data_IF_365270300181
#
_entry.id   IF_365270300181
#
_cell.length_a   1.000
_cell.length_b   1.000
_cell.length_c   1.000
_cell.angle_alpha   90.00
_cell.angle_beta   90.00
_cell.angle_gamma   90.00
#
_symmetry.space_group_name_H-M   'P 1'
#
loop_
_entity.id
_entity.type
_entity.pdbx_description
1 polymer ?
#
# COMPACT_ATOMS: atom_id res chain seq x y z
N UNK A 1 12.50 3.50 -6.86
CA UNK A 1 11.72 4.26 -7.61
C UNK A 1 12.61 5.75 -7.94
N UNK A 2 12.46 6.54 -9.10
CA UNK A 2 12.84 7.69 -9.10
C UNK A 2 12.67 8.41 -7.69
N UNK A 3 13.88 9.18 -7.42
CA UNK A 3 14.22 10.12 -6.19
C UNK A 3 14.31 9.20 -4.78
N UNK A 4 13.85 7.88 -4.14
CA UNK A 4 14.73 7.10 -3.32
C UNK A 4 14.13 7.86 -1.98
N UNK A 5 13.19 8.67 -2.13
CA UNK A 5 12.19 8.97 -1.10
C UNK A 5 12.07 8.81 0.03
N UNK A 6 11.41 7.13 -0.08
CA UNK A 6 11.59 6.37 1.45
C UNK A 6 12.47 5.78 1.85
N UNK A 7 14.06 6.16 1.36
CA UNK A 7 15.10 5.89 2.21
C UNK A 7 15.14 3.94 3.04
N UNK A 8 14.48 3.26 2.38
CA UNK A 8 14.00 1.48 3.08
C UNK A 8 15.25 0.95 2.02
N UNK A 9 16.21 1.17 1.37
CA UNK A 9 16.86 0.42 0.37
C UNK A 9 15.88 0.22 -0.59
N UNK A 10 16.14 -1.29 -1.09
CA UNK A 10 15.50 -2.63 -1.71
C UNK A 10 14.07 -3.15 -1.06
N UNK A 11 13.32 -2.40 -0.30
CA UNK A 11 12.07 -3.20 0.04
C UNK A 11 11.20 -2.78 -0.44
N UNK A 12 11.24 -1.78 -1.52
CA UNK A 12 9.92 -1.46 -2.59
C UNK A 12 9.88 -2.09 -3.54
N UNK A 13 8.71 -3.00 -3.54
CA UNK A 13 8.72 -3.70 -5.09
C UNK A 13 8.09 -3.07 -5.87
N UNK A 14 7.18 -2.11 -5.91
CA UNK A 14 6.32 -1.48 -6.37
C UNK A 14 4.93 -0.73 -6.47
N UNK A 15 4.40 -0.39 -6.64
CA UNK A 15 3.36 0.83 -6.10
C UNK A 15 1.67 0.39 -7.58
N UNK A 16 0.78 0.87 -7.38
CA UNK A 16 -0.53 0.41 -8.27
C UNK A 16 -1.55 1.71 -7.80
N UNK A 17 -1.87 2.27 -8.46
CA UNK A 17 -2.70 3.40 -8.38
C UNK A 17 -4.09 2.34 -9.41
N UNK A 18 -5.21 2.96 -8.94
CA UNK A 18 -6.52 1.93 -8.97
C UNK A 18 -7.12 3.43 -8.86
N UNK A 19 -7.57 4.13 -10.49
CA UNK A 19 -8.74 5.19 -10.31
C UNK A 19 -9.55 4.60 -10.49
N UNK A 20 -11.20 4.79 -9.88
CA UNK A 20 -12.71 4.53 -9.52
C UNK A 20 -13.27 5.85 -9.73
N UNK A 21 -14.32 5.26 -10.24
CA UNK A 21 -15.60 6.61 -10.06
C UNK A 21 -15.58 6.98 -8.95
N UNK A 22 -15.95 5.95 -8.10
CA UNK A 22 -16.07 6.88 -6.50
C UNK A 22 -14.80 7.51 -5.36
N UNK A 23 -13.56 6.56 -5.67
CA UNK A 23 -12.66 7.25 -5.14
C UNK A 23 -11.07 6.52 -5.39
N UNK A 24 -10.08 6.74 -5.43
CA UNK A 24 -9.12 6.26 -6.15
C UNK A 24 -7.97 5.56 -4.74
N UNK A 25 -7.68 4.67 -5.28
CA UNK A 25 -6.85 3.18 -4.43
C UNK A 25 -5.43 3.49 -4.76
N UNK A 26 -4.35 4.05 -3.79
CA UNK A 26 -3.05 4.19 -3.90
C UNK A 26 -2.45 3.32 -2.97
N UNK A 27 -1.28 1.76 -3.71
CA UNK A 27 -1.21 0.57 -2.78
C UNK A 27 0.27 1.01 -3.27
N UNK A 28 1.06 0.55 -2.23
CA UNK A 28 2.45 0.33 -2.51
C UNK A 28 2.90 -0.73 -2.01
N UNK A 29 3.66 -1.94 -2.35
CA UNK A 29 4.58 -3.45 -1.98
C UNK A 29 5.33 -3.12 -1.13
N UNK A 30 5.73 -3.61 -0.78
CA UNK A 30 7.41 -3.71 0.19
C UNK A 30 7.66 -5.67 0.39
N UNK A 31 8.56 -5.74 0.47
CA UNK A 31 9.15 -7.12 0.32
C UNK A 31 8.88 -8.17 1.95
N UNK A 32 9.24 -7.47 2.83
CA UNK A 32 9.29 -7.56 4.09
C UNK A 32 8.04 -6.99 4.74
N UNK A 33 6.55 -7.96 5.41
CA UNK A 33 5.87 -7.54 6.06
C UNK A 33 6.07 -7.69 7.47
N UNK A 34 6.94 -8.20 7.73
CA UNK A 34 7.35 -7.90 9.44
C UNK A 34 8.32 -7.11 9.98
N UNK A 35 9.19 -5.95 9.30
CA UNK A 35 9.81 -5.01 9.63
C UNK A 35 8.49 -3.65 9.58
N UNK A 36 7.79 -3.74 10.89
CA UNK A 36 7.25 -2.57 11.30
C UNK A 36 7.85 -1.04 11.14
N UNK A 37 9.11 -0.86 11.38
CA UNK A 37 9.92 0.28 10.96
C UNK A 37 9.89 0.31 9.48
N UNK A 38 10.27 -0.44 8.72
CA UNK A 38 9.87 -0.21 7.10
C UNK A 38 8.82 0.44 6.75
N UNK A 39 7.64 -0.45 7.33
CA UNK A 39 6.57 -0.28 6.70
C UNK A 39 5.62 1.12 7.56
N UNK A 40 6.15 1.19 8.76
CA UNK A 40 6.01 2.60 9.08
C UNK A 40 6.80 4.06 8.26
N UNK A 41 7.96 4.20 8.49
CA UNK A 41 8.45 4.77 6.72
C UNK A 41 7.71 5.29 5.76
N UNK A 42 7.42 3.86 5.36
CA UNK A 42 6.94 3.66 4.08
C UNK A 42 5.28 4.59 4.41
N UNK A 43 4.39 4.62 4.96
CA UNK A 43 3.59 5.12 5.19
C UNK A 43 4.09 6.53 5.43
N UNK A 44 4.89 6.74 6.40
CA UNK A 44 4.81 8.57 6.38
C UNK A 44 5.66 9.01 5.55
N UNK A 45 6.11 8.46 4.57
CA UNK A 45 6.67 9.10 3.48
C UNK A 45 5.50 9.08 2.34
N UNK A 46 4.49 8.09 2.23
CA UNK A 46 3.32 7.97 1.43
C UNK A 46 2.61 9.42 1.75
N UNK A 47 2.03 9.83 3.01
CA UNK A 47 1.64 10.76 3.52
C UNK A 47 2.33 11.92 3.15
N UNK A 48 3.28 12.59 3.07
CA UNK A 48 4.40 13.48 3.34
C UNK A 48 4.19 13.74 1.54
N UNK A 49 4.79 12.62 0.78
CA UNK A 49 4.89 12.64 -1.15
C UNK A 49 3.31 13.37 -1.59
N UNK A 50 2.27 12.60 -0.68
CA UNK A 50 1.15 12.45 -1.62
C UNK A 50 -0.19 13.87 -0.77
N UNK A 51 1.18 14.94 -0.13
CA UNK A 51 -0.01 15.13 1.01
C UNK A 51 -1.17 15.32 1.12
N UNK A 52 -0.87 13.99 2.11
CA UNK A 52 -2.74 13.57 2.54
C UNK A 52 -2.79 14.04 3.64
N UNK A 53 -4.28 14.65 3.87
CA UNK A 53 -5.02 15.04 5.20
C UNK A 53 -4.38 13.93 6.08
N UNK A 54 -4.24 14.44 7.63
CA UNK A 54 -4.07 13.47 8.70
C UNK A 54 -4.86 12.88 8.98
N UNK A 55 -6.46 12.35 8.87
CA UNK A 55 -7.42 12.11 8.60
C UNK A 55 -7.36 11.04 7.80
N UNK A 56 -6.63 10.99 6.73
CA UNK A 56 -6.35 9.89 6.20
C UNK A 56 -6.14 8.37 6.41
N UNK A 57 -7.36 7.79 6.37
CA UNK A 57 -6.61 6.10 7.09
C UNK A 57 -5.48 5.18 5.85
N UNK A 58 -4.79 5.36 6.42
CA UNK A 58 -3.64 4.25 5.61
C UNK A 58 -3.49 2.83 6.12
N UNK A 59 -4.04 1.93 5.46
CA UNK A 59 -4.17 0.39 6.08
C UNK A 59 -3.04 -0.50 5.06
N UNK A 60 -2.18 -1.43 6.25
CA UNK A 60 -1.36 -2.00 6.20
C UNK A 60 -1.72 -3.29 5.59
N UNK A 61 -1.61 -4.24 4.67
CA UNK A 61 -2.16 -5.56 4.76
C UNK A 61 -1.04 -6.46 3.77
N UNK A 62 -0.82 -7.70 4.98
CA UNK A 62 0.17 -8.52 4.48
C UNK A 62 -0.19 -9.22 2.95
N UNK A 63 0.74 -9.91 2.27
CA UNK A 63 -0.12 -10.92 0.91
C UNK A 63 -0.58 -11.78 1.29
N UNK A 64 -0.20 -12.68 2.51
CA UNK A 64 -1.51 -13.84 2.50
C UNK A 64 -2.67 -13.24 3.46
N UNK A 65 -2.95 -12.37 4.13
CA UNK A 65 -3.83 -11.82 3.81
C UNK A 65 -5.14 -11.27 3.00
N UNK A 66 -4.59 -10.28 2.20
CA UNK A 66 -4.89 -10.21 0.82
C UNK A 66 -5.11 -11.18 0.37
N UNK A 67 -4.18 -12.36 -0.18
CA UNK A 67 -4.73 -13.52 -0.48
C UNK A 67 -5.70 -14.96 -0.02
N UNK A 68 -6.27 -14.39 1.38
CA UNK A 68 -7.66 -14.72 2.07
C UNK A 68 -8.83 -13.97 1.35
N UNK A 69 -8.52 -12.85 1.67
CA UNK A 69 -9.90 -11.84 1.79
C UNK A 69 -10.23 -11.89 -0.44
N UNK A 70 -9.62 -11.94 -0.81
CA UNK A 70 -9.93 -12.39 -2.57
C UNK A 70 -10.93 -13.64 -2.34
N UNK A 71 -10.41 -14.93 -1.67
CA UNK A 71 -10.85 -15.93 -1.57
C UNK A 71 -12.75 -16.03 -1.03
N UNK A 72 -12.54 -15.16 0.03
CA UNK A 72 -13.99 -14.75 0.91
C UNK A 72 -14.52 -13.64 0.03
N UNK A 73 -14.60 -13.61 -1.62
CA UNK A 73 -15.64 -12.55 -1.99
C UNK A 73 -16.55 -13.89 -3.07
N UNK A 74 -17.37 -13.75 -2.75
CA UNK A 74 -17.92 -14.65 -3.50
C UNK A 74 -17.99 -14.51 -4.58
N UNK A 75 -17.98 -15.50 -6.48
CA UNK A 75 -17.43 -14.79 -7.26
C UNK A 75 -18.94 -14.36 -7.89
N UNK A 76 -18.52 -13.30 -8.45
CA UNK A 76 -20.07 -12.56 -9.31
C UNK A 76 -20.38 -13.22 -9.86
N UNK A 77 -21.80 -14.03 -10.07
CA UNK A 77 -22.39 -14.61 -10.82
C UNK A 77 -23.05 -13.75 -11.85
N UNK A 78 -22.27 -14.07 -12.54
CA UNK A 78 -22.22 -13.57 -14.60
C UNK A 78 -23.91 -13.49 -14.56
#
# INVERSE_FOLDING_TARGET
MLGEQFMVGEEICGAVVSIRYQEDIISVWNKTASDSSTTARIRDTLRRVLNLPPNTVLEYKTHNDSLKAWKTVPPLKS
#
